data_IF_500409547524
#
_entry.id   IF_500409547524
#
_cell.length_a   1.000
_cell.length_b   1.000
_cell.length_c   1.000
_cell.angle_alpha   90.00
_cell.angle_beta   90.00
_cell.angle_gamma   90.00
#
_symmetry.space_group_name_H-M   'P 1'
#
loop_
_entity.id
_entity.type
_entity.pdbx_description
1 polymer ?
#
# COMPACT_ATOMS: atom_id res chain seq x y z
N UNK A 1 -13.99 19.44 -2.00
CA UNK A 1 -14.32 18.04 -1.77
C UNK A 1 -13.52 17.42 -2.82
N UNK A 2 -12.36 16.21 -1.94
CA UNK A 2 -11.84 15.79 -2.64
C UNK A 2 -12.08 14.21 -3.45
N UNK A 3 -12.70 14.36 -4.50
CA UNK A 3 -12.79 13.09 -5.68
C UNK A 3 -11.43 12.50 -5.65
N UNK A 4 -11.47 11.90 -5.21
CA UNK A 4 -10.29 10.86 -4.98
C UNK A 4 -11.04 9.29 -5.85
N UNK A 5 -10.19 9.52 -6.74
CA UNK A 5 -10.64 8.64 -7.50
C UNK A 5 -9.73 7.43 -7.45
N UNK A 6 -11.22 6.00 -7.40
CA UNK A 6 -10.93 5.23 -7.48
C UNK A 6 -10.09 4.17 -8.29
N UNK A 7 -9.12 4.10 -8.28
CA UNK A 7 -8.42 3.41 -8.97
C UNK A 7 -7.88 2.32 -9.37
N UNK A 8 -7.88 1.15 -10.09
CA UNK A 8 -7.34 -0.72 -10.19
C UNK A 8 -6.54 -0.78 -10.88
N UNK A 9 -5.18 -0.96 -10.26
CA UNK A 9 -3.98 -1.26 -11.18
C UNK A 9 -3.77 -2.60 -12.50
N UNK A 10 -3.67 -2.14 -13.21
CA UNK A 10 -3.71 -2.91 -14.12
C UNK A 10 -2.24 -3.39 -13.59
N UNK A 11 -1.42 -4.44 -14.85
CA UNK A 11 -0.80 -5.33 -14.58
C UNK A 11 0.98 -4.61 -15.25
N UNK A 12 2.15 -4.92 -14.27
CA UNK A 12 2.67 -3.62 -13.86
C UNK A 12 2.53 -2.16 -13.97
N UNK A 13 1.72 -2.00 -13.29
CA UNK A 13 0.96 -0.58 -12.70
C UNK A 13 1.63 -0.64 -11.30
N UNK A 14 2.24 0.47 -10.98
CA UNK A 14 2.79 1.22 -9.63
C UNK A 14 1.85 2.10 -8.72
N UNK A 15 1.44 1.96 -7.71
CA UNK A 15 0.88 3.54 -7.22
C UNK A 15 2.13 3.71 -5.99
N UNK A 16 2.61 5.05 -6.26
CA UNK A 16 3.47 5.43 -5.35
C UNK A 16 3.09 6.76 -4.87
N UNK A 17 3.14 6.92 -3.03
CA UNK A 17 2.61 7.75 -2.59
C UNK A 17 2.76 7.51 -0.80
N UNK A 18 2.19 8.67 -0.37
CA UNK A 18 1.95 8.56 1.00
C UNK A 18 0.75 7.98 1.46
N UNK A 19 0.73 6.55 2.37
CA UNK A 19 -0.52 6.04 2.78
C UNK A 19 -1.10 6.91 3.74
N UNK A 20 -2.30 7.25 3.42
CA UNK A 20 -3.16 8.21 4.24
C UNK A 20 -4.36 7.38 5.09
N UNK A 21 -4.63 6.59 4.75
CA UNK A 21 -5.74 5.72 5.03
C UNK A 21 -6.02 4.59 4.34
N UNK A 22 -6.62 3.39 5.08
CA UNK A 22 -7.20 2.21 4.68
C UNK A 22 -8.64 1.99 5.58
N UNK A 23 -9.59 1.24 4.20
CA UNK A 23 -10.85 1.25 4.25
C UNK A 23 -11.04 -0.38 3.90
N UNK A 24 -11.69 -0.85 4.69
CA UNK A 24 -12.01 -2.27 4.45
C UNK A 24 -13.44 -2.53 3.97
N UNK A 25 -13.54 -3.12 2.74
CA UNK A 25 -14.98 -3.35 2.36
C UNK A 25 -15.06 -4.43 1.39
N UNK A 26 -15.57 -5.43 1.74
CA UNK A 26 -16.51 -6.67 1.15
C UNK A 26 -15.24 -7.28 0.73
N UNK A 27 -14.82 -7.77 1.72
CA UNK A 27 -13.28 -8.58 1.38
C UNK A 27 -11.83 -8.15 0.48
N UNK A 28 -12.29 -6.56 0.30
CA UNK A 28 -11.23 -5.68 -0.13
C UNK A 28 -10.47 -4.85 0.57
N UNK A 29 -9.54 -3.75 0.45
CA UNK A 29 -9.07 -2.81 1.09
C UNK A 29 -9.12 -1.83 0.00
N UNK A 30 -9.28 -0.67 0.51
CA UNK A 30 -9.43 0.84 -0.23
C UNK A 30 -8.32 1.36 0.20
N UNK A 31 -7.25 1.21 -0.39
CA UNK A 31 -5.88 2.29 0.12
C UNK A 31 -5.73 3.59 -0.16
N UNK A 32 -5.97 4.64 0.38
CA UNK A 32 -5.68 5.97 -0.07
C UNK A 32 -3.99 6.03 0.25
N UNK A 33 -3.40 6.21 -1.04
CA UNK A 33 -2.36 6.75 -1.59
C UNK A 33 -1.68 7.61 -1.86
N UNK A 34 -1.33 8.72 -1.49
CA UNK A 34 -1.44 9.99 -2.06
C UNK A 34 -2.79 10.67 -2.77
N UNK A 35 -2.92 11.22 -4.10
CA UNK A 35 -4.17 11.55 -4.22
C UNK A 35 -5.04 10.53 -4.68
N UNK A 36 -4.96 9.34 -5.04
CA UNK A 36 -5.31 8.18 -5.64
C UNK A 36 -5.96 7.10 -4.28
N UNK A 37 -7.47 6.66 -4.56
CA UNK A 37 -7.48 5.29 -3.65
C UNK A 37 -7.63 4.22 -4.63
N UNK A 38 -6.56 3.29 -4.62
CA UNK A 38 -6.36 1.89 -4.93
C UNK A 38 -7.15 0.74 -4.14
N UNK A 39 -7.50 0.13 -4.63
CA UNK A 39 -8.10 -1.23 -4.79
C UNK A 39 -7.61 -2.57 -4.53
N UNK A 40 -7.00 -3.23 -3.10
CA UNK A 40 -6.24 -4.27 -3.45
C UNK A 40 -7.08 -4.98 -2.46
N UNK A 41 -6.32 -6.16 -2.50
CA UNK A 41 -6.95 -7.63 -1.97
C UNK A 41 -6.90 -6.98 -0.14
N UNK A 42 -7.37 -7.86 0.45
CA UNK A 42 -7.82 -7.81 2.45
C UNK A 42 -6.52 -8.26 2.75
N UNK A 43 -5.94 -9.54 2.32
CA UNK A 43 -4.66 -9.85 3.04
C UNK A 43 -3.30 -8.92 3.19
N UNK A 44 -3.35 -7.88 2.07
CA UNK A 44 -2.68 -6.57 2.00
C UNK A 44 -3.01 -5.80 2.97
N UNK A 45 -3.94 -5.85 3.84
CA UNK A 45 -4.22 -4.82 4.83
C UNK A 45 -3.65 -4.68 6.28
N UNK A 46 -3.93 -5.93 6.39
CA UNK A 46 -2.61 -6.39 7.93
C UNK A 46 -1.22 -5.76 7.46
N UNK A 47 -0.48 -5.79 6.60
CA UNK A 47 0.56 -5.27 5.75
C UNK A 47 0.66 -3.68 5.99
N UNK A 48 -0.52 -2.99 5.29
CA UNK A 48 -0.54 -1.83 5.10
C UNK A 48 -0.90 -0.73 6.40
N UNK A 49 -1.68 -1.28 6.91
CA UNK A 49 -2.04 -0.82 8.48
C UNK A 49 -0.97 -0.26 9.19
N UNK A 50 0.45 -0.93 9.48
CA UNK A 50 1.15 0.02 10.39
C UNK A 50 2.16 0.87 9.66
N UNK A 51 2.04 1.05 8.75
CA UNK A 51 2.67 1.42 7.46
C UNK A 51 1.95 3.47 6.97
N UNK A 52 0.71 3.46 7.63
CA UNK A 52 -0.13 4.50 7.87
C UNK A 52 0.58 5.70 8.12
N UNK A 53 0.72 6.51 7.25
CA UNK A 53 1.68 8.07 7.36
C UNK A 53 3.21 7.57 6.51
N UNK A 54 3.48 6.18 6.06
CA UNK A 54 4.44 6.51 5.37
C UNK A 54 4.23 6.15 3.97
N UNK A 55 5.47 6.69 2.99
CA UNK A 55 5.52 6.96 1.44
C UNK A 55 5.61 5.24 1.65
N UNK A 56 5.15 4.99 0.37
CA UNK A 56 4.76 3.13 -0.02
C UNK A 56 4.53 3.53 -1.23
N UNK A 57 5.13 1.89 -2.42
CA UNK A 57 4.55 2.03 -3.24
C UNK A 57 4.28 0.45 -3.74
N UNK A 58 3.19 0.23 -4.02
CA UNK A 58 2.41 -0.62 -4.45
C UNK A 58 2.26 -0.80 -5.89
N UNK A 59 2.98 -2.05 -6.54
CA UNK A 59 3.00 -2.82 -7.58
C UNK A 59 2.29 -3.71 -7.86
N UNK A 60 1.38 -3.84 -9.26
CA UNK A 60 0.18 -4.74 -9.50
C UNK A 60 1.44 -5.53 -10.70
N UNK A 61 1.88 -7.08 -10.38
CA UNK A 61 2.49 -7.92 -11.34
C UNK A 61 1.52 -9.09 -11.71
N UNK A 62 1.88 -9.85 -12.43
CA UNK A 62 0.44 -10.61 -13.06
C UNK A 62 0.17 -11.34 -12.09
N UNK A 63 0.61 -11.95 -10.75
CA UNK A 63 0.60 -12.79 -10.18
C UNK A 63 -0.06 -12.53 -8.69
N UNK A 64 0.61 -11.48 -8.17
CA UNK A 64 0.77 -10.80 -6.59
C UNK A 64 0.76 -8.96 -6.54
N UNK A 65 0.76 -8.55 -5.55
CA UNK A 65 1.37 -7.10 -5.63
C UNK A 65 2.76 -7.19 -4.73
N UNK A 66 3.38 -6.50 -5.19
CA UNK A 66 4.72 -5.86 -4.55
C UNK A 66 4.29 -4.76 -3.35
N UNK A 67 4.76 -4.93 -2.70
CA UNK A 67 4.73 -3.56 -1.41
C UNK A 67 6.17 -3.35 -1.80
N UNK A 68 6.91 -1.50 -1.63
CA UNK A 68 8.19 -0.95 -1.38
C UNK A 68 7.68 -0.02 -0.63
N UNK A 69 8.92 0.27 0.59
CA UNK A 69 8.83 1.06 1.62
C UNK A 69 9.73 1.93 1.55
N UNK A 70 9.26 3.19 1.34
CA UNK A 70 10.35 4.50 1.06
C UNK A 70 11.00 5.42 2.14
N UNK A 71 9.91 5.49 2.93
CA UNK A 71 10.02 6.13 3.98
C UNK A 71 8.65 5.60 4.89
N UNK A 72 9.27 5.18 6.20
CA UNK A 72 8.56 4.78 7.11
C UNK A 72 8.43 5.67 8.15
N UNK A 73 6.72 5.81 7.95
CA UNK A 73 6.56 7.08 9.65
C UNK A 73 6.71 6.47 10.89
N UNK A 74 7.42 7.39 11.73
CA UNK A 74 7.98 7.02 13.14
C UNK A 74 6.66 6.57 14.36
N UNK A 75 6.20 6.05 13.78
CA UNK A 75 5.24 5.66 15.40
C UNK A 75 6.49 4.37 15.99
N UNK A 76 6.48 4.32 17.24
CA UNK A 76 7.82 3.71 17.62
C UNK A 76 7.72 2.52 17.65
N UNK A 77 8.48 1.73 16.99
CA UNK A 77 9.51 1.04 17.99
C UNK A 77 10.84 0.93 17.04
N UNK A 78 12.10 0.59 17.19
CA UNK A 78 13.32 0.94 17.18
C UNK A 78 14.01 -0.26 16.29
N UNK A 79 14.10 -0.17 14.75
CA UNK A 79 15.64 -0.96 14.68
C UNK A 79 15.61 -0.03 13.12
N UNK A 80 16.49 0.30 13.42
CA UNK A 80 17.62 0.79 11.74
C UNK A 80 17.68 -0.65 11.06
N UNK A 81 17.27 -0.46 10.30
CA UNK A 81 16.96 -1.47 9.24
C UNK A 81 16.67 -0.96 7.15
N UNK A 82 17.73 -0.77 6.95
CA UNK A 82 17.78 -0.39 5.41
C UNK A 82 17.89 -1.51 4.92
N UNK A 83 16.66 -2.26 4.74
CA UNK A 83 16.25 -3.38 4.14
C UNK A 83 14.85 -3.19 2.99
N UNK A 84 15.69 -3.36 1.85
CA UNK A 84 14.90 -3.11 0.66
C UNK A 84 13.58 -4.80 0.48
N UNK A 85 12.51 -4.65 1.57
CA UNK A 85 11.93 -5.69 2.13
C UNK A 85 10.65 -5.70 0.91
N UNK A 86 11.26 -6.29 -0.31
CA UNK A 86 10.05 -6.68 -0.89
C UNK A 86 9.32 -8.15 -0.57
N UNK A 87 8.21 -7.41 -0.46
CA UNK A 87 7.12 -8.36 0.75
C UNK A 87 6.21 -8.58 -0.79
N UNK A 88 6.27 -10.43 -0.97
CA UNK A 88 5.33 -11.03 -2.04
C UNK A 88 4.21 -11.17 -1.09
N UNK A 89 3.12 -11.19 -1.63
CA UNK A 89 1.13 -11.69 -1.05
C UNK A 89 1.17 -12.49 -2.11
N UNK A 90 1.60 -13.55 -2.26
CA UNK A 90 0.80 -14.43 -2.78
C UNK A 90 -1.03 -14.27 -2.63
N UNK A 91 -1.74 -13.89 -3.79
CA UNK A 91 -3.07 -14.09 -3.85
C UNK A 91 -3.37 -15.44 -4.30
#
# INVERSE_FOLDING_TARGET
MIDSKVHRLGFYEESVGDLHNIREMDGYIMSSIGPVVVILPHELGAKLRPLIGSRIGILRTEQDYRLRIFQASKTGSTTKSTLMNTIRCQV
#
